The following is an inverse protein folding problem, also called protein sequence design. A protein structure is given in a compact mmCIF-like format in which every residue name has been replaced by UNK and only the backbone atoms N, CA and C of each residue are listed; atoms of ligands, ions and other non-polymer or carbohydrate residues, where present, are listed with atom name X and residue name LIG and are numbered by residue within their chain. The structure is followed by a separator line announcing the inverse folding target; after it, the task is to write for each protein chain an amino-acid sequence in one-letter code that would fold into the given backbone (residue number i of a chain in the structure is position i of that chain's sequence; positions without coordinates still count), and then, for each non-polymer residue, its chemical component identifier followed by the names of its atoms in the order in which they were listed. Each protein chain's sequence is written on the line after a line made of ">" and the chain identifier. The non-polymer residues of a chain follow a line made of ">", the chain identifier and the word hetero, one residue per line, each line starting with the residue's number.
data_IF_672823774345
#
_entry.id   IF_672823774345
#
_cell.length_a   1.000
_cell.length_b   1.000
_cell.length_c   1.000
_cell.angle_alpha   90.00
_cell.angle_beta   90.00
_cell.angle_gamma   90.00
#
_symmetry.space_group_name_H-M   'P 1'
#
loop_
_entity.id
_entity.type
_entity.pdbx_description
1 polymer ?
#
# COMPACT_ATOMS: atom_id res chain seq x y z
N UNK A 1 -17.25 0.62 -12.70
CA UNK A 1 -16.87 1.15 -11.75
C UNK A 1 -15.32 1.00 -11.62
N UNK A 2 -14.61 2.89 -11.37
CA UNK A 2 -13.27 3.05 -11.53
C UNK A 2 -12.42 2.14 -10.87
N UNK A 3 -11.45 1.96 -11.68
CA UNK A 3 -10.50 0.88 -11.00
C UNK A 3 -10.01 1.47 -9.50
N UNK A 4 -10.12 0.64 -8.45
CA UNK A 4 -9.53 1.24 -7.17
C UNK A 4 -8.36 1.31 -7.13
N UNK A 5 -7.61 2.75 -6.68
CA UNK A 5 -6.19 2.88 -6.37
C UNK A 5 -5.82 2.03 -5.15
N UNK A 6 -5.75 0.99 -5.33
CA UNK A 6 -4.98 0.22 -4.14
C UNK A 6 -3.20 0.50 -3.55
N UNK A 7 -2.65 1.23 -4.32
CA UNK A 7 -1.36 1.44 -3.76
C UNK A 7 -1.11 2.53 -2.83
N UNK A 8 -2.52 3.43 -2.72
CA UNK A 8 -2.65 4.38 -1.81
C UNK A 8 -2.93 4.02 -0.56
N UNK A 9 -3.66 2.94 -0.38
CA UNK A 9 -4.21 2.00 0.71
C UNK A 9 -2.74 0.89 1.19
N UNK A 10 -1.69 0.83 0.38
CA UNK A 10 -0.89 0.17 0.83
C UNK A 10 0.25 1.04 1.30
N UNK A 11 0.53 2.07 0.67
CA UNK A 11 1.31 3.12 1.32
C UNK A 11 0.69 3.33 2.56
N UNK A 12 -0.23 3.80 2.82
CA UNK A 12 -1.01 4.03 3.86
C UNK A 12 -0.81 3.24 5.51
N UNK A 13 -0.80 1.77 4.61
CA UNK A 13 -0.95 1.07 5.48
C UNK A 13 1.13 0.84 6.00
N UNK A 14 1.69 1.06 5.34
CA UNK A 14 3.28 0.62 5.80
C UNK A 14 3.28 2.43 6.38
N UNK A 15 2.69 3.29 6.12
CA UNK A 15 3.34 4.54 7.37
C UNK A 15 2.21 4.32 8.85
N UNK A 16 1.15 3.07 8.47
CA UNK A 16 0.72 2.98 9.90
C UNK A 16 1.27 2.17 10.85
N UNK A 17 2.17 1.28 9.71
CA UNK A 17 2.72 -0.31 10.88
C UNK A 17 4.15 0.09 11.43
N UNK A 18 4.27 1.63 10.76
CA UNK A 18 6.21 2.18 11.09
C UNK A 18 5.79 2.96 12.05
N UNK A 19 5.29 3.77 12.59
CA UNK A 19 4.14 4.78 13.37
C UNK A 19 5.00 6.30 13.22
N UNK A 20 5.89 6.29 12.28
CA UNK A 20 6.95 7.71 12.14
C UNK A 20 7.05 7.86 11.26
N UNK A 21 7.25 9.00 10.76
CA UNK A 21 7.73 9.38 9.64
C UNK A 21 8.85 8.63 8.64
N UNK A 22 8.02 8.41 7.17
CA UNK A 22 9.03 7.30 6.53
C UNK A 22 9.68 8.09 5.18
N UNK A 23 11.02 8.02 4.70
CA UNK A 23 11.09 8.70 3.53
C UNK A 23 10.67 7.84 2.17
N UNK A 24 10.53 8.25 1.22
CA UNK A 24 10.42 7.89 -0.39
C UNK A 24 10.61 6.75 -0.88
N UNK A 25 12.62 6.32 -0.04
CA UNK A 25 13.34 5.49 -0.25
C UNK A 25 12.45 4.36 0.59
N UNK A 26 12.40 4.81 1.87
CA UNK A 26 11.67 3.43 2.60
C UNK A 26 10.22 2.53 2.22
N UNK A 27 9.41 3.81 1.88
CA UNK A 27 8.63 3.38 1.10
C UNK A 27 8.82 2.30 0.04
N UNK A 28 9.35 2.94 -0.62
CA UNK A 28 9.69 2.07 -2.04
C UNK A 28 10.63 0.99 -1.85
N UNK A 29 11.27 0.52 -0.88
CA UNK A 29 12.24 -0.61 -0.57
C UNK A 29 11.03 -1.56 -0.02
N UNK A 30 10.44 -0.83 0.82
CA UNK A 30 9.05 -1.98 1.59
C UNK A 30 8.30 -2.10 0.05
N UNK A 31 7.77 -1.47 -0.45
CA UNK A 31 6.85 -1.98 -1.14
C UNK A 31 7.48 -2.77 -2.38
N UNK A 32 8.86 -3.25 -2.86
CA UNK A 32 9.40 -4.09 -3.41
C UNK A 32 9.99 -4.82 -2.66
N UNK A 33 10.15 -5.28 -1.23
CA UNK A 33 10.40 -6.47 -0.92
C UNK A 33 9.48 -7.22 -0.13
N UNK A 34 8.84 -6.56 0.34
CA UNK A 34 7.86 -7.03 1.73
C UNK A 34 6.49 -7.00 0.70
N UNK A 35 6.11 -6.61 -0.03
CA UNK A 35 4.76 -6.73 -0.81
C UNK A 35 4.69 -6.97 -2.18
N UNK A 36 6.00 -7.06 -2.54
CA UNK A 36 6.24 -7.36 -4.46
C UNK A 36 5.74 -9.02 -4.57
N UNK A 37 5.46 -9.68 -3.39
CA UNK A 37 5.24 -11.23 -3.90
C UNK A 37 3.70 -11.28 -3.61
N UNK A 38 2.86 -10.14 -3.11
CA UNK A 38 1.17 -10.16 -2.55
C UNK A 38 1.20 -9.05 -3.89
N UNK A 39 1.66 -8.12 -4.20
CA UNK A 39 1.02 -6.74 -5.03
C UNK A 39 2.33 -6.37 -6.19
N UNK A 40 2.46 -6.51 -7.55
CA UNK A 40 3.04 -6.15 -8.31
C UNK A 40 2.96 -4.69 -8.27
N UNK A 41 4.01 -3.64 -7.94
CA UNK A 41 4.34 -2.00 -8.31
C UNK A 41 5.48 -1.31 -9.10
N UNK A 42 5.51 -1.24 -9.65
CA UNK A 42 6.68 -1.04 -10.23
C UNK A 42 7.03 0.33 -9.56
N UNK A 43 8.59 0.42 -9.31
CA UNK A 43 9.00 1.67 -8.27
C UNK A 43 8.75 2.83 -9.43
N UNK A 44 8.85 3.10 -10.59
CA UNK A 44 8.30 4.49 -10.96
C UNK A 44 6.51 4.99 -10.69
N UNK A 45 6.31 3.79 -10.21
CA UNK A 45 4.93 4.22 -9.45
C UNK A 45 4.56 5.16 -8.58
N UNK A 46 5.57 4.61 -7.34
CA UNK A 46 5.23 5.07 -6.23
C UNK A 46 5.29 6.65 -6.07
N UNK A 47 6.74 7.08 -6.71
CA UNK A 47 6.70 8.41 -6.21
C UNK A 47 5.60 9.84 -7.14
N UNK A 48 5.45 9.28 -7.90
CA UNK A 48 3.94 10.09 -8.51
C UNK A 48 2.70 9.98 -7.90
N UNK A 49 2.26 8.74 -7.18
CA UNK A 49 1.19 8.55 -5.87
C UNK A 49 1.77 9.01 -5.30
N UNK A 50 3.00 9.23 -4.13
CA UNK A 50 2.97 10.13 -2.88
C UNK A 50 3.03 11.57 -3.15
N UNK A 51 3.26 12.32 -4.56
CA UNK A 51 2.50 13.48 -5.43
C UNK A 51 1.55 13.20 -5.04
N UNK A 52 0.59 12.58 -5.65
CA UNK A 52 -0.77 12.52 -5.45
C UNK A 52 -1.61 12.59 -4.29
N UNK A 53 -1.07 11.64 -3.06
CA UNK A 53 -1.93 11.25 -2.22
C UNK A 53 -1.22 12.74 -1.09
N UNK A 54 0.17 13.73 -1.63
CA UNK A 54 -0.03 14.75 -0.76
C UNK A 54 -1.16 16.24 -1.17
N UNK A 55 -1.16 15.66 -2.24
CA UNK A 55 -2.32 16.74 -3.09
C UNK A 55 -3.91 16.37 -2.60
N UNK A 56 -3.83 15.09 -2.30
CA UNK A 56 -5.33 14.24 -1.54
C UNK A 56 -5.03 15.05 -0.61
N UNK A 57 -4.54 15.22 0.67
CA UNK A 57 -4.03 15.64 1.92
C UNK A 57 -4.24 14.75 3.04
N UNK A 58 -3.95 13.29 1.90
CA UNK A 58 -4.09 11.87 2.86
C UNK A 58 -2.65 11.31 3.39
N UNK A 59 -1.42 12.69 3.45
CA UNK A 59 -0.18 12.49 3.63
C UNK A 59 0.24 13.44 3.76
N UNK A 60 1.35 14.32 4.87
CA UNK A 60 2.27 15.40 4.61
C UNK A 60 3.55 14.96 4.25
N UNK A 61 4.77 15.78 3.29
CA UNK A 61 5.71 15.89 3.09
C UNK A 61 6.27 16.88 3.77
N UNK A 62 7.88 16.59 4.25
CA UNK A 62 8.44 16.95 4.91
C UNK A 62 9.87 17.11 4.35
N UNK A 63 10.52 18.19 4.02
CA UNK A 63 12.02 17.88 3.81
C UNK A 63 13.08 17.29 4.97
N UNK A 64 13.83 16.21 5.40
CA UNK A 64 14.38 15.97 5.98
C UNK A 64 15.42 16.92 6.73
N UNK A 65 15.43 17.34 7.84
CA UNK A 65 16.48 18.27 8.86
C UNK A 65 17.77 17.83 8.25
N UNK A 66 18.21 19.16 7.52
CA UNK A 66 19.90 18.94 6.86
C UNK A 66 20.17 17.88 5.72
N UNK A 67 18.84 17.69 4.81
CA UNK A 67 19.34 17.01 3.54
C UNK A 67 17.85 17.78 2.82
N UNK A 68 17.60 18.96 2.16
CA UNK A 68 16.46 19.59 1.65
C UNK A 68 16.37 18.29 0.32
N UNK A 69 17.09 17.80 -0.35
CA UNK A 69 16.88 16.71 -1.23
C UNK A 69 16.07 15.42 -1.05
N UNK A 70 16.14 15.06 0.67
CA UNK A 70 15.52 13.67 0.55
C UNK A 70 14.31 14.23 1.50
N UNK A 71 12.66 13.20 1.11
CA UNK A 71 11.73 13.94 1.62
C UNK A 71 10.77 12.46 2.69
N UNK A 72 10.25 13.51 3.83
CA UNK A 72 9.70 12.61 4.42
C UNK A 72 8.27 12.62 4.58
N UNK A 73 7.31 11.57 4.98
CA UNK A 73 6.00 11.41 4.79
C UNK A 73 5.57 10.88 5.74
N UNK A 74 4.54 11.53 6.22
CA UNK A 74 3.61 11.29 7.43
C UNK A 74 2.19 11.08 7.26
N UNK A 75 1.52 9.91 7.71
CA UNK A 75 -0.12 9.77 7.78
C UNK A 75 -1.17 10.95 8.28
N UNK A 76 -1.89 11.58 7.50
CA UNK A 76 -2.63 12.73 7.61
C UNK A 76 -4.07 12.00 8.81
N UNK A 77 -4.86 12.66 9.72
CA UNK A 77 -5.90 12.37 10.14
C UNK A 77 -7.09 11.76 8.81
N UNK A 78 -6.57 12.46 8.04
CA UNK A 78 -7.27 12.30 6.61
C UNK A 78 -7.15 10.43 5.93
N UNK A 79 -6.01 10.41 6.16
CA UNK A 79 -5.19 9.57 5.34
C UNK A 79 -5.81 8.07 6.27
N UNK A 80 -5.71 8.54 7.75
CA UNK A 80 -5.79 7.46 8.90
C UNK A 80 -7.18 6.59 8.41
N UNK A 81 -8.31 7.61 8.27
CA UNK A 81 -9.69 7.22 8.29
C UNK A 81 -9.75 6.96 7.10
N UNK A 82 -9.15 6.89 5.61
CA UNK A 82 -8.87 6.10 4.19
C UNK A 82 -8.87 4.99 4.84
N UNK A 83 -7.50 4.44 5.35
CA UNK A 83 -7.17 3.51 5.76
C UNK A 83 -7.96 2.58 6.26
N UNK A 84 -8.69 3.27 7.66
CA UNK A 84 -9.37 2.32 8.80
C UNK A 84 -10.67 1.97 8.06
N UNK A 85 -11.19 3.19 7.03
CA UNK A 85 -12.57 2.39 6.16
C UNK A 85 -12.00 1.65 5.04
N UNK A 86 -11.22 1.68 4.77
CA UNK A 86 -10.80 0.11 3.76
C UNK A 86 -10.04 -0.84 4.26
N UNK A 87 -9.78 -1.07 5.77
CA UNK A 87 -9.87 -1.82 6.64
C UNK A 87 -10.69 -2.73 7.01
N UNK A 88 -12.23 -1.87 7.07
CA UNK A 88 -13.01 -2.32 7.76
C UNK A 88 -14.49 -2.90 6.64
N UNK A 89 -13.70 -2.50 5.68
CA UNK A 89 -14.53 -3.44 4.27
C UNK A 89 -14.32 -4.90 4.44
N UNK A 90 -15.19 -5.86 5.02
CA UNK A 90 -14.94 -7.37 4.57
C UNK A 90 -14.55 -7.72 3.57
N UNK A 91 -13.92 -8.60 3.46
CA UNK A 91 -13.31 -9.40 2.05
C UNK A 91 -14.97 -10.28 1.47
N UNK A 92 -15.93 -9.81 1.19
CA UNK A 92 -17.01 -11.32 0.52
C UNK A 92 -16.60 -12.24 -0.16
N UNK A 93 -14.92 -11.68 -0.85
CA UNK A 93 -14.31 -13.34 -1.86
C UNK A 93 -13.31 -13.83 -0.91
N UNK A 94 -14.21 -14.76 -0.35
CA UNK A 94 -13.22 -16.19 0.52
C UNK A 94 -11.92 -15.51 -1.19
N UNK A 95 -10.34 -16.07 -0.40
CA UNK A 95 -9.32 -15.88 -1.17
C UNK A 95 -10.09 -18.05 -1.92
N UNK A 96 -10.36 -17.42 -3.64
CA UNK A 96 -10.40 -18.95 -4.09
C UNK A 96 -9.36 -19.51 -3.85
N UNK A 97 -9.23 -20.54 -2.93
CA UNK A 97 -8.06 -21.80 -2.86
C UNK A 97 -8.76 -22.51 -4.07
N UNK A 98 -8.59 -22.48 -5.12
CA UNK A 98 -8.53 -23.12 -5.80
C UNK A 98 -7.44 -24.64 -5.45
N UNK A 99 -8.19 -25.45 -4.29
CA UNK A 99 -7.70 -26.76 -4.71
C UNK A 99 -7.49 -27.43 -5.57
N UNK A 100 -5.82 -27.40 -6.18
CA UNK A 100 -5.85 -28.29 -7.27
C UNK A 100 -6.13 -29.83 -6.73
N UNK A 101 -5.48 -30.19 -5.78
CA UNK A 101 -5.76 -31.40 -5.33
C UNK A 101 -7.27 -32.25 -5.04
N UNK A 102 -8.12 -31.22 -4.72
CA UNK A 102 -9.21 -31.37 -4.99
C UNK A 102 -10.04 -31.41 -6.06
N UNK A 103 -9.66 -31.17 -6.93
CA UNK A 103 -9.60 -31.01 -8.48
C UNK A 103 -9.17 -32.59 -8.94
N UNK A 104 -8.31 -32.76 -8.64
CA UNK A 104 -7.01 -33.55 -9.40
C UNK A 104 -8.12 -34.92 -8.97
N UNK A 105 -8.21 -35.09 -7.56
CA UNK A 105 -9.20 -36.28 -6.94
C UNK A 105 -10.53 -36.67 -7.25
N UNK A 106 -11.21 -35.59 -7.73
CA UNK A 106 -12.76 -35.53 -8.70
C UNK A 106 -12.43 -36.52 -9.41
N UNK A 107 -11.20 -36.52 -10.49
CA UNK A 107 -11.21 -37.11 -11.68
C UNK A 107 -10.54 -38.39 -11.18
N UNK A 108 -9.95 -38.40 -10.26
CA UNK A 108 -9.53 -39.87 -10.08
C UNK A 108 -10.29 -40.79 -9.88
N UNK A 109 -10.70 -42.27 -11.00
CA UNK A 109 -11.52 -43.08 -10.73
C UNK A 109 -11.21 -43.63 -9.68
#
# INVERSE_FOLDING_TARGET
>A
MPKQRILPHIILGIMGASGQMVTGKQITDYVQRDLGEFWQVAHSQVYPELKRMTKEELITCHAVPGNEKEKQYAMTATGRQILDEWLSIPNEETPQQRDLFSIKMFFYP
#
